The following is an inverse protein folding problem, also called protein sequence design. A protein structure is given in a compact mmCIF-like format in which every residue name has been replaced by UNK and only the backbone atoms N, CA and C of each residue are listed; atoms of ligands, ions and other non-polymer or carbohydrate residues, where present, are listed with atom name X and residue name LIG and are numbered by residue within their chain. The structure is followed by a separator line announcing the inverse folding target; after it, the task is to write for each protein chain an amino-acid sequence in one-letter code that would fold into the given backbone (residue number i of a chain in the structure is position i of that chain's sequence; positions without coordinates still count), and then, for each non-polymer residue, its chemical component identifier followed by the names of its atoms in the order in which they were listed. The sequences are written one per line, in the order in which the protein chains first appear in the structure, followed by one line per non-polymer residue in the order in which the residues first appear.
data_IF_570897805081
#
_entry.id   IF_570897805081
#
_cell.length_a   1.000
_cell.length_b   1.000
_cell.length_c   1.000
_cell.angle_alpha   90.00
_cell.angle_beta   90.00
_cell.angle_gamma   90.00
#
_symmetry.space_group_name_H-M   'P 1'
#
loop_
_entity.id
_entity.type
_entity.pdbx_description
1 polymer ?
#
# COMPACT_ATOMS: atom_id res chain seq x y z
N UNK A 1 -18.68 -24.23 -9.90
CA UNK A 1 -17.79 -23.20 -10.37
C UNK A 1 -18.58 -22.30 -11.27
N UNK A 2 -17.63 -21.08 -11.46
CA UNK A 2 -18.52 -19.92 -11.57
C UNK A 2 -18.20 -19.70 -13.01
N UNK A 3 -18.67 -19.55 -14.02
CA UNK A 3 -18.49 -19.18 -15.85
C UNK A 3 -18.05 -17.56 -15.70
N UNK A 4 -16.92 -17.20 -16.00
CA UNK A 4 -16.32 -15.57 -16.37
C UNK A 4 -17.23 -15.26 -16.81
N UNK A 5 -18.05 -14.11 -16.56
CA UNK A 5 -19.23 -12.76 -17.15
C UNK A 5 -18.83 -12.48 -18.17
N UNK A 6 -19.88 -12.51 -19.89
CA UNK A 6 -19.39 -11.94 -20.65
C UNK A 6 -19.80 -10.62 -20.91
N UNK A 7 -18.91 -10.27 -21.87
CA UNK A 7 -19.28 -8.61 -22.13
C UNK A 7 -20.85 -8.70 -23.40
N UNK A 8 -21.18 -7.53 -22.59
CA UNK A 8 -22.72 -7.29 -23.17
C UNK A 8 -22.57 -6.67 -24.63
N UNK A 9 -20.76 -5.87 -25.10
CA UNK A 9 -20.77 -5.18 -26.34
C UNK A 9 -19.99 -5.55 -27.01
N UNK A 10 -19.71 -6.92 -26.86
CA UNK A 10 -18.84 -7.66 -28.18
C UNK A 10 -18.58 -9.44 -27.73
N UNK A 11 -19.66 -9.75 -26.46
CA UNK A 11 -19.55 -11.47 -26.70
C UNK A 11 -18.33 -12.09 -25.91
N UNK A 12 -17.15 -11.44 -25.86
CA UNK A 12 -16.30 -11.90 -25.14
C UNK A 12 -16.22 -11.96 -24.14
N UNK A 13 -15.47 -12.66 -23.19
CA UNK A 13 -14.86 -13.32 -21.43
C UNK A 13 -14.79 -12.31 -21.46
N UNK A 14 -14.91 -11.37 -20.08
CA UNK A 14 -14.65 -10.20 -19.15
C UNK A 14 -13.54 -11.44 -17.61
N UNK A 15 -12.75 -10.52 -17.62
CA UNK A 15 -11.89 -10.97 -16.40
C UNK A 15 -12.05 -9.79 -15.68
N UNK A 16 -10.86 -9.77 -14.22
CA UNK A 16 -10.34 -8.84 -13.42
C UNK A 16 -10.15 -7.54 -14.02
N UNK A 17 -10.30 -6.07 -13.82
CA UNK A 17 -9.36 -5.08 -14.04
C UNK A 17 -8.03 -5.31 -13.60
N UNK A 18 -7.74 -6.24 -13.11
CA UNK A 18 -6.57 -5.86 -12.60
C UNK A 18 -5.12 -6.21 -13.51
N UNK A 19 -3.63 -5.70 -12.87
CA UNK A 19 -2.31 -6.31 -13.63
C UNK A 19 -1.86 -7.36 -13.14
N UNK A 20 -1.65 -8.13 -13.55
CA UNK A 20 -1.06 -9.65 -13.50
C UNK A 20 0.62 -9.70 -14.34
N UNK A 21 1.01 -10.90 -12.90
CA UNK A 21 2.63 -10.86 -13.35
C UNK A 21 2.98 -10.83 -14.88
N UNK A 22 4.17 -10.69 -15.10
CA UNK A 22 4.37 -10.43 -17.18
C UNK A 22 3.61 -9.16 -17.40
N UNK A 23 2.68 -8.69 -17.08
CA UNK A 23 1.36 -7.46 -18.01
C UNK A 23 2.36 -5.95 -17.13
N UNK A 24 2.60 -5.13 -18.64
CA UNK A 24 3.62 -3.72 -18.08
C UNK A 24 2.14 -2.79 -17.15
N UNK A 25 2.76 -2.32 -16.18
CA UNK A 25 1.88 -1.62 -15.09
C UNK A 25 1.48 0.11 -16.09
N UNK A 26 -0.05 0.15 -15.40
CA UNK A 26 -0.15 1.51 -16.86
C UNK A 26 0.40 2.82 -15.87
N UNK A 27 1.08 3.36 -17.02
CA UNK A 27 2.67 4.10 -17.19
C UNK A 27 1.82 5.29 -16.73
N UNK A 28 0.92 6.34 -16.96
CA UNK A 28 -0.15 7.23 -16.22
C UNK A 28 0.21 7.21 -14.80
N UNK A 29 -0.57 6.35 -14.43
CA UNK A 29 -0.74 5.73 -12.80
C UNK A 29 0.55 5.57 -12.17
N UNK A 30 1.22 5.05 -12.63
CA UNK A 30 2.64 4.98 -11.70
C UNK A 30 3.31 6.00 -11.48
N UNK A 31 3.34 6.75 -12.93
CA UNK A 31 3.81 8.07 -12.80
C UNK A 31 3.61 9.21 -12.10
N UNK A 32 1.80 9.31 -11.92
CA UNK A 32 1.14 9.97 -11.32
C UNK A 32 1.40 9.32 -9.13
N UNK A 33 1.92 7.88 -8.90
CA UNK A 33 2.25 7.50 -7.69
C UNK A 33 3.38 8.18 -7.10
N UNK A 34 4.35 8.20 -8.23
CA UNK A 34 5.39 8.13 -7.78
C UNK A 34 5.78 10.05 -7.70
N UNK A 35 5.21 10.75 -8.63
CA UNK A 35 5.24 11.91 -8.83
C UNK A 35 4.61 12.37 -6.78
N UNK A 36 3.86 11.61 -6.90
CA UNK A 36 2.61 11.88 -5.33
C UNK A 36 4.15 11.44 -3.55
N UNK A 37 4.87 10.57 -4.00
CA UNK A 37 5.69 9.98 -3.21
C UNK A 37 6.74 10.79 -3.33
N UNK A 38 7.65 11.13 -4.13
CA UNK A 38 8.76 12.19 -4.28
C UNK A 38 8.31 13.44 -3.93
N UNK A 39 6.79 13.86 -4.05
CA UNK A 39 6.52 14.99 -3.14
C UNK A 39 6.22 15.02 -1.34
N UNK A 40 6.65 13.80 -1.09
CA UNK A 40 6.59 13.85 0.22
C UNK A 40 7.95 14.76 1.01
N UNK A 41 7.54 14.88 2.16
CA UNK A 41 8.67 16.10 3.12
C UNK A 41 8.19 15.26 4.52
N UNK A 42 9.88 15.64 5.27
CA UNK A 42 10.03 15.54 6.53
C UNK A 42 8.65 15.29 7.55
N UNK A 43 7.98 16.28 7.09
CA UNK A 43 6.57 16.52 8.23
C UNK A 43 5.50 14.86 7.69
N UNK A 44 5.62 14.56 6.52
CA UNK A 44 4.92 13.76 5.86
C UNK A 44 5.07 11.84 6.19
N UNK A 45 3.89 11.22 6.44
CA UNK A 45 3.78 9.88 6.83
C UNK A 45 3.74 9.45 5.35
N UNK A 46 4.48 8.08 4.85
CA UNK A 46 4.04 6.75 4.45
C UNK A 46 3.91 5.86 4.56
N UNK A 47 2.74 5.10 4.67
CA UNK A 47 2.40 4.31 5.19
C UNK A 47 2.36 2.68 4.38
N UNK A 48 2.71 1.69 4.91
CA UNK A 48 2.69 0.79 4.01
C UNK A 48 2.20 -0.51 4.78
N UNK A 49 1.55 -0.54 4.26
CA UNK A 49 -0.10 -1.41 4.88
C UNK A 49 -0.07 -3.03 4.17
N UNK A 50 0.14 -4.26 4.72
CA UNK A 50 -0.50 -5.78 4.25
C UNK A 50 0.30 -6.13 2.96
N UNK A 51 1.54 -5.56 3.00
CA UNK A 51 2.31 -5.98 1.84
C UNK A 51 3.57 -7.02 2.47
N UNK A 52 4.01 -7.50 1.22
CA UNK A 52 5.02 -8.43 1.51
C UNK A 52 6.85 -7.87 1.24
N UNK A 53 6.42 -6.71 0.70
CA UNK A 53 7.30 -6.02 0.02
C UNK A 53 8.37 -6.84 -1.10
N UNK A 54 8.14 -7.39 -1.60
CA UNK A 54 8.75 -8.32 -2.39
C UNK A 54 8.82 -7.68 -4.20
N UNK A 55 7.25 -7.30 -4.49
CA UNK A 55 6.78 -6.97 -5.86
C UNK A 55 7.10 -5.59 -6.38
N UNK A 56 8.24 -5.76 -7.38
CA UNK A 56 8.30 -4.72 -7.95
C UNK A 56 7.73 -4.19 -9.31
N UNK A 57 7.58 -2.95 -9.48
CA UNK A 57 8.45 -1.71 -8.87
C UNK A 57 7.63 -0.88 -7.42
N UNK A 58 6.73 -1.85 -7.04
CA UNK A 58 6.33 -0.98 -6.29
C UNK A 58 6.98 -0.93 -4.32
N UNK A 59 7.41 -2.13 -4.31
CA UNK A 59 8.33 -2.58 -3.23
C UNK A 59 9.51 -1.82 -3.02
N UNK A 60 9.66 -1.01 -4.21
CA UNK A 60 10.76 0.04 -4.10
C UNK A 60 10.41 1.33 -3.11
N UNK A 61 9.12 1.69 -3.48
CA UNK A 61 8.31 3.03 -3.28
C UNK A 61 9.20 3.91 -1.55
N UNK A 62 8.88 2.61 -0.79
CA UNK A 62 9.12 3.00 0.65
C UNK A 62 10.26 3.74 0.58
N UNK A 63 11.50 3.12 0.29
CA UNK A 63 12.39 3.80 -0.09
C UNK A 63 12.43 5.09 -0.38
N UNK A 64 11.95 5.17 -1.51
CA UNK A 64 11.54 6.81 -2.05
C UNK A 64 10.64 7.47 -1.45
N UNK A 65 10.24 7.03 -0.68
CA UNK A 65 9.99 7.98 0.55
C UNK A 65 10.55 8.10 1.76
N UNK A 66 11.63 7.23 2.01
CA UNK A 66 12.32 7.72 3.01
C UNK A 66 13.28 8.80 2.72
N UNK A 67 13.36 8.33 1.95
CA UNK A 67 14.88 9.35 0.92
C UNK A 67 14.40 10.86 0.92
N UNK A 68 13.03 11.02 0.58
CA UNK A 68 12.14 12.44 0.71
C UNK A 68 12.58 13.38 2.16
N UNK A 69 12.66 12.03 3.10
CA UNK A 69 12.62 12.78 4.41
C UNK A 69 11.79 12.32 5.09
N UNK A 70 10.66 11.33 4.84
CA UNK A 70 9.01 11.35 5.09
C UNK A 70 9.61 10.01 6.26
N UNK A 71 8.37 10.16 6.57
CA UNK A 71 8.44 8.94 7.77
C UNK A 71 7.87 8.16 7.36
N UNK A 72 8.39 6.62 7.20
CA UNK A 72 7.74 5.42 6.63
C UNK A 72 7.22 4.21 8.05
N UNK A 73 6.46 4.30 7.78
CA UNK A 73 5.51 3.28 8.77
C UNK A 73 4.66 1.85 8.37
N UNK A 74 5.58 0.93 8.86
CA UNK A 74 4.89 -0.67 8.23
C UNK A 74 3.83 -1.29 8.74
N UNK A 75 2.69 -1.50 8.60
CA UNK A 75 1.65 -1.62 9.36
C UNK A 75 1.38 -3.11 8.87
N UNK A 76 1.31 -4.33 9.19
CA UNK A 76 1.33 -5.74 8.89
C UNK A 76 1.92 -6.83 9.98
N UNK A 77 0.95 -8.11 10.25
CA UNK A 77 1.05 -8.80 11.18
C UNK A 77 2.78 -9.51 11.17
N UNK A 78 3.25 -9.64 10.15
CA UNK A 78 4.22 -10.34 9.93
C UNK A 78 5.69 -9.39 9.57
N UNK A 79 6.66 -9.62 10.08
CA UNK A 79 8.09 -9.15 9.50
C UNK A 79 8.26 -9.42 7.76
N UNK A 80 8.59 -8.48 6.93
CA UNK A 80 8.09 -8.25 5.39
C UNK A 80 9.93 -8.20 5.27
N UNK A 81 10.15 -8.20 3.97
CA UNK A 81 11.32 -7.64 3.23
C UNK A 81 12.15 -6.49 3.66
N UNK A 82 11.13 -5.55 3.76
CA UNK A 82 11.03 -4.34 4.36
C UNK A 82 11.39 -3.76 5.51
N UNK A 83 10.94 -4.79 6.29
CA UNK A 83 10.66 -4.17 7.68
C UNK A 83 11.47 -3.23 8.30
N UNK A 84 13.49 -4.04 7.89
CA UNK A 84 13.96 -3.20 8.65
C UNK A 84 14.61 -1.58 7.90
N UNK A 85 13.77 -1.17 6.75
CA UNK A 85 14.21 0.11 6.21
C UNK A 85 12.76 0.68 6.70
N UNK A 86 11.67 0.23 7.64
CA UNK A 86 10.99 1.20 7.90
C UNK A 86 11.35 2.01 9.27
N UNK A 87 10.96 3.04 9.55
CA UNK A 87 10.98 3.58 10.82
C UNK A 87 10.18 3.42 12.00
N UNK A 88 9.15 3.35 11.67
CA UNK A 88 8.28 2.34 12.69
C UNK A 88 7.86 1.37 11.95
N UNK A 89 7.22 0.32 13.04
CA UNK A 89 6.90 -1.03 12.68
C UNK A 89 5.32 -1.30 14.03
N UNK A 90 4.53 -1.04 13.34
CA UNK A 90 3.07 -1.62 14.21
C UNK A 90 2.10 -3.01 13.40
N UNK A 91 2.69 -4.19 14.79
CA UNK A 91 2.03 -5.34 14.06
C UNK A 91 1.07 -5.62 14.58
N UNK A 92 0.12 -6.08 13.50
CA UNK A 92 -1.34 -5.99 13.52
C UNK A 92 -2.05 -5.57 11.71
N UNK A 93 -3.12 -6.74 11.76
CA UNK A 93 -3.74 -6.23 10.70
C UNK A 93 -4.03 -5.17 10.40
N UNK A 94 -4.60 -5.02 8.49
CA UNK A 94 -4.82 -3.50 8.53
C UNK A 94 -6.36 -3.09 9.09
N UNK A 95 -7.37 -4.43 9.44
CA UNK A 95 -8.19 -4.09 9.77
C UNK A 95 -8.61 -3.54 11.70
N UNK A 96 -7.22 -4.04 12.19
CA UNK A 96 -6.61 -4.04 13.64
C UNK A 96 -6.49 -2.39 13.41
N UNK A 97 -5.39 -2.29 12.88
CA UNK A 97 -4.84 -1.04 13.35
C UNK A 97 -5.30 0.50 12.83
N UNK A 98 -5.77 0.43 11.07
CA UNK A 98 -5.75 1.71 10.42
C UNK A 98 -7.49 2.12 11.37
N UNK A 99 -8.34 1.47 12.05
CA UNK A 99 -9.65 2.49 12.89
C UNK A 99 -8.86 2.81 13.39
N UNK A 100 -7.97 2.72 14.13
CA UNK A 100 -7.74 3.41 15.48
C UNK A 100 -6.57 4.13 15.44
N UNK A 101 -5.65 4.30 14.21
CA UNK A 101 -5.00 5.00 13.58
C UNK A 101 -5.81 6.38 13.63
N UNK A 102 -7.22 6.14 12.66
CA UNK A 102 -8.15 6.60 12.28
C UNK A 102 -8.54 7.82 13.18
N UNK A 103 -8.97 6.77 14.60
CA UNK A 103 -9.77 7.34 16.28
C UNK A 103 -8.77 8.54 16.59
N UNK A 104 -7.60 8.11 16.61
CA UNK A 104 -6.64 8.86 17.51
C UNK A 104 -6.27 10.33 16.59
N UNK A 105 -6.52 10.02 15.03
CA UNK A 105 -6.06 11.65 14.33
C UNK A 105 -7.40 12.52 14.38
N UNK A 106 -8.56 11.96 14.79
CA UNK A 106 -9.87 12.54 15.10
C UNK A 106 -9.58 13.37 16.55
N UNK A 107 -9.14 12.82 17.55
CA UNK A 107 -9.02 13.25 18.48
C UNK A 107 -9.79 12.19 19.74
N UNK A 108 -9.41 11.25 19.30
CA UNK A 108 -10.19 10.01 19.99
C UNK A 108 -9.16 9.59 20.72
N UNK A 109 -9.30 9.14 22.50
CA UNK A 109 -8.58 8.29 23.15
C UNK A 109 -8.12 7.09 22.49
N UNK A 110 -7.00 7.04 22.08
CA UNK A 110 -6.10 5.72 21.49
C UNK A 110 -6.43 4.30 22.79
N UNK A 111 -7.35 3.63 21.60
CA UNK A 111 -7.47 2.57 22.82
C UNK A 111 -5.88 1.59 22.28
N UNK A 112 -5.51 1.03 23.46
CA UNK A 112 -4.34 0.12 23.42
C UNK A 112 -4.38 -1.20 22.47
N UNK A 113 -4.08 -1.40 21.15
CA UNK A 113 -3.46 -2.75 20.41
C UNK A 113 -3.18 -3.83 21.48
N UNK A 114 -4.26 -4.89 21.53
CA UNK A 114 -3.91 -5.94 22.61
C UNK A 114 -2.52 -6.51 22.08
#
# INVERSE_FOLDING_TARGET
RIDPPVCPRCGGLVRPGVVWFGEALPEREVAAALQAIESLGPTDLCLVVGTSGVVFPVAGWPAIARATGATVVEVNPDETEISDMCDHRVRGTAAQVLPLLEAATRGGTPTRIP
#
